data_IF_184425324593
#
_entry.id   IF_184425324593
#
_cell.length_a   1.000
_cell.length_b   1.000
_cell.length_c   1.000
_cell.angle_alpha   90.00
_cell.angle_beta   90.00
_cell.angle_gamma   90.00
#
_symmetry.space_group_name_H-M   'P 1'
#
loop_
_entity.id
_entity.type
_entity.pdbx_description
1 polymer ?
#
# COMPACT_ATOMS: atom_id res chain seq x y z
N UNK A 1 15.93 -2.54 -10.56
CA UNK A 1 15.29 -1.64 -9.70
C UNK A 1 15.09 -2.91 -8.29
N UNK A 2 15.36 -2.06 -7.35
CA UNK A 2 15.00 -2.34 -5.76
C UNK A 2 13.94 -1.83 -5.38
N UNK A 3 12.74 -3.12 -5.53
CA UNK A 3 11.76 -2.64 -5.05
C UNK A 3 11.55 -3.48 -3.54
N UNK A 4 11.38 -2.50 -2.50
CA UNK A 4 10.99 -3.14 -1.05
C UNK A 4 9.91 -2.32 -0.34
N UNK A 5 9.43 -2.20 0.36
CA UNK A 5 8.24 -1.56 1.22
C UNK A 5 9.44 -1.39 2.92
N UNK A 6 9.42 0.02 2.58
CA UNK A 6 10.22 0.68 4.29
C UNK A 6 8.96 0.59 4.98
N UNK A 7 9.06 0.23 5.93
CA UNK A 7 8.12 0.82 6.62
C UNK A 7 8.34 2.01 7.54
N UNK A 8 7.30 2.96 7.53
CA UNK A 8 6.83 4.11 7.95
C UNK A 8 6.39 4.10 9.51
N UNK A 9 5.30 3.57 9.54
CA UNK A 9 4.64 3.22 10.77
C UNK A 9 3.94 1.92 10.85
N UNK A 10 3.52 1.38 12.10
CA UNK A 10 2.31 0.44 12.12
C UNK A 10 1.78 0.73 13.58
N UNK A 11 -0.02 0.65 13.07
CA UNK A 11 -0.58 0.55 14.27
C UNK A 11 -1.87 -0.61 14.35
N UNK A 12 -2.10 -0.39 15.25
CA UNK A 12 -2.99 -1.72 15.84
C UNK A 12 -4.10 -1.46 16.55
N UNK A 13 -5.45 -1.88 16.67
CA UNK A 13 -6.84 -1.88 16.90
C UNK A 13 -7.44 -2.83 17.17
N UNK A 14 -7.73 -3.54 17.82
CA UNK A 14 -8.63 -5.30 18.29
C UNK A 14 -7.25 -5.69 17.19
N UNK A 15 -8.77 -6.13 16.22
CA UNK A 15 -8.49 -7.21 14.97
C UNK A 15 -8.07 -6.44 13.96
N UNK A 16 -7.70 -5.29 13.74
CA UNK A 16 -6.77 -4.83 12.85
C UNK A 16 -5.60 -4.06 12.87
N UNK A 17 -4.80 -4.19 11.92
CA UNK A 17 -3.77 -3.51 11.93
C UNK A 17 -3.54 -2.50 10.58
N UNK A 18 -2.93 -1.66 10.78
CA UNK A 18 -2.46 -0.68 9.47
C UNK A 18 -0.75 -0.42 9.54
N UNK A 19 -0.62 -0.40 8.05
CA UNK A 19 1.18 -0.33 8.19
C UNK A 19 1.35 0.62 6.95
N UNK A 20 1.81 2.15 7.66
CA UNK A 20 2.45 2.91 6.16
C UNK A 20 3.85 2.61 5.73
N UNK A 21 4.02 2.43 4.47
CA UNK A 21 5.08 2.34 3.77
C UNK A 21 4.97 3.32 2.51
N UNK A 22 6.72 3.55 2.62
CA UNK A 22 7.02 4.00 1.13
C UNK A 22 8.21 2.72 0.58
N UNK A 23 8.05 3.56 -0.82
CA UNK A 23 9.54 2.31 -1.79
C UNK A 23 10.58 3.65 -2.06
N UNK A 24 11.74 2.71 -2.39
CA UNK A 24 13.03 3.57 -2.85
C UNK A 24 12.22 4.59 -4.13
N UNK A 25 11.76 4.56 -4.81
CA UNK A 25 11.32 5.82 -5.84
C UNK A 25 10.13 6.33 -5.21
N UNK A 26 9.85 6.21 -3.80
CA UNK A 26 8.99 7.55 -3.51
C UNK A 26 7.44 7.40 -3.39
N UNK A 27 7.32 6.32 -3.68
CA UNK A 27 5.81 6.01 -3.95
C UNK A 27 5.38 5.76 -2.36
N UNK A 28 3.96 6.52 -2.44
CA UNK A 28 3.47 5.99 -0.44
C UNK A 28 2.20 5.25 -0.66
N UNK A 29 2.19 4.54 0.36
CA UNK A 29 0.90 3.28 0.77
C UNK A 29 0.64 3.58 2.24
N UNK A 30 -0.87 2.52 2.39
CA UNK A 30 -1.30 2.49 3.46
C UNK A 30 -1.80 0.92 3.44
N UNK A 31 -1.55 0.01 4.00
CA UNK A 31 -2.28 -1.12 3.92
C UNK A 31 -3.39 -1.38 5.48
N UNK A 32 -4.23 -1.90 5.27
CA UNK A 32 -5.28 -2.33 6.72
C UNK A 32 -5.49 -3.84 6.08
N UNK A 33 -5.40 -4.23 7.54
CA UNK A 33 -5.90 -5.91 7.50
C UNK A 33 -6.18 -6.11 8.61
N UNK A 34 -7.67 -6.62 8.28
CA UNK A 34 -8.27 -7.69 9.72
C UNK A 34 -7.59 -9.31 10.02
N UNK A 35 -7.10 -9.17 10.94
CA UNK A 35 -6.59 -10.83 11.52
C UNK A 35 -6.82 -11.01 12.54
N UNK A 36 -7.56 -12.48 12.03
CA UNK A 36 -8.59 -13.29 13.08
C UNK A 36 -7.98 -14.60 13.00
N UNK A 37 -7.90 -15.56 14.27
CA UNK A 37 -7.04 -16.46 14.34
C UNK A 37 -5.74 -16.34 13.96
N UNK A 38 -4.96 -15.44 14.04
CA UNK A 38 -3.89 -15.78 12.88
C UNK A 38 -3.51 -15.72 11.59
N UNK A 39 -5.06 -15.59 10.64
CA UNK A 39 -4.61 -15.09 9.32
C UNK A 39 -5.44 -14.09 9.46
N UNK A 40 -5.22 -13.51 7.83
CA UNK A 40 -5.12 -12.48 7.18
C UNK A 40 -6.99 -12.53 6.47
N UNK A 41 -7.74 -12.39 7.13
CA UNK A 41 -9.19 -12.09 6.79
C UNK A 41 -9.66 -10.97 5.65
N UNK A 42 -8.69 -9.86 5.95
CA UNK A 42 -9.84 -8.99 5.28
C UNK A 42 -8.37 -7.76 4.79
N UNK A 43 -7.84 -7.62 3.70
CA UNK A 43 -6.81 -6.65 3.04
C UNK A 43 -7.04 -5.79 2.21
N UNK A 44 -6.53 -4.33 2.93
CA UNK A 44 -7.08 -3.41 1.41
C UNK A 44 -5.73 -2.79 1.51
N UNK A 45 -5.10 -2.12 0.72
CA UNK A 45 -4.37 -0.97 0.09
C UNK A 45 -4.47 -0.02 -0.47
N UNK A 46 -4.04 1.52 0.06
CA UNK A 46 -4.20 2.68 -0.71
C UNK A 46 -3.10 2.95 -0.93
N UNK A 47 -2.71 3.81 -2.36
CA UNK A 47 -1.10 4.20 -2.70
C UNK A 47 -2.36 5.21 -3.56
N UNK A 48 -0.46 6.16 -3.59
CA UNK A 48 -0.76 6.70 -4.55
C UNK A 48 -0.70 6.49 -6.46
N UNK A 49 -2.08 6.32 -6.67
CA UNK A 49 -2.13 5.70 -8.10
C UNK A 49 -1.46 6.81 -9.17
N UNK A 50 -1.62 8.33 -8.78
CA UNK A 50 -1.14 9.29 -10.09
C UNK A 50 0.55 8.84 -10.37
N UNK A 51 1.32 8.75 -8.68
CA UNK A 51 2.87 8.95 -8.90
C UNK A 51 3.29 7.20 -9.62
N UNK A 52 2.75 5.82 -9.38
CA UNK A 52 2.65 4.56 -9.17
C UNK A 52 2.57 4.81 -11.14
N UNK A 53 1.68 5.53 -11.88
CA UNK A 53 1.44 5.39 -13.44
C UNK A 53 2.64 6.31 -13.70
N UNK A 54 3.12 7.60 -13.51
CA UNK A 54 4.03 8.14 -13.68
C UNK A 54 5.08 7.26 -13.68
N UNK A 55 5.79 6.74 -12.92
CA UNK A 55 6.94 6.12 -12.60
C UNK A 55 6.87 4.53 -13.42
N UNK A 56 5.51 4.50 -13.83
CA UNK A 56 5.74 2.98 -14.48
C UNK A 56 5.93 3.05 -16.05
N UNK A 57 5.63 4.56 -16.48
CA UNK A 57 5.23 5.01 -17.91
C UNK A 57 4.31 4.81 -18.63
N UNK A 58 3.08 4.45 -17.56
CA UNK A 58 1.77 4.24 -17.83
C UNK A 58 0.57 5.21 -18.30
N UNK A 59 -0.23 4.97 -19.40
CA UNK A 59 -1.14 6.16 -19.84
C UNK A 59 -1.59 6.60 -18.86
N UNK A 60 -2.69 8.03 -18.72
CA UNK A 60 -3.21 8.16 -17.47
C UNK A 60 -4.99 8.12 -17.73
N UNK A 61 -4.97 7.65 -19.38
CA UNK A 61 -6.74 7.48 -19.98
C UNK A 61 -6.75 6.46 -19.67
N UNK A 62 -6.05 4.95 -19.26
CA UNK A 62 -6.44 3.67 -18.78
C UNK A 62 -6.78 3.66 -17.49
N UNK A 63 -6.94 4.69 -16.81
CA UNK A 63 -7.18 4.60 -15.43
C UNK A 63 -8.72 4.80 -15.56
N UNK A 64 -9.62 3.13 -14.92
CA UNK A 64 -10.96 3.33 -14.61
C UNK A 64 -11.44 4.54 -13.70
N UNK A 65 -12.81 5.40 -14.32
CA UNK A 65 -13.38 6.27 -13.48
C UNK A 65 -13.79 5.77 -12.27
#
# INVERSE_FOLDING_TARGET
>A
QDMHCDIEDRLEDGDWAMLEWSDPNGLRGCGFFQIKHGLIQFQRGYFDRLTFYQAAGLPLEDIPR
#
